data_IF_753405612775
#
_entry.id   IF_753405612775
#
_cell.length_a   1.000
_cell.length_b   1.000
_cell.length_c   1.000
_cell.angle_alpha   90.00
_cell.angle_beta   90.00
_cell.angle_gamma   90.00
#
_symmetry.space_group_name_H-M   'P 1'
#
loop_
_entity.id
_entity.type
_entity.pdbx_description
1 polymer ?
#
# COMPACT_ATOMS: atom_id res chain seq x y z
N UNK A 1 -35.71 -31.18 -21.61
CA UNK A 1 -33.78 -31.11 -21.32
C UNK A 1 -33.37 -29.71 -20.63
N UNK A 2 -33.61 -29.81 -19.32
CA UNK A 2 -32.30 -29.95 -18.58
C UNK A 2 -31.02 -29.29 -18.26
N UNK A 3 -31.05 -28.45 -17.55
CA UNK A 3 -29.83 -28.08 -16.23
C UNK A 3 -28.64 -27.67 -16.72
N UNK A 4 -28.11 -26.61 -16.22
CA UNK A 4 -28.10 -26.09 -14.35
C UNK A 4 -27.58 -25.28 -14.07
N UNK A 5 -28.05 -24.57 -13.41
CA UNK A 5 -27.47 -23.24 -12.69
C UNK A 5 -26.07 -23.71 -11.67
N UNK A 6 -25.32 -23.13 -12.13
CA UNK A 6 -23.62 -23.41 -11.44
C UNK A 6 -23.70 -22.38 -10.82
N UNK A 7 -24.08 -22.80 -8.87
CA UNK A 7 -24.22 -22.36 -7.97
C UNK A 7 -22.73 -23.42 -7.39
N UNK A 8 -22.11 -21.84 -7.41
CA UNK A 8 -20.96 -22.70 -6.43
C UNK A 8 -21.17 -22.82 -5.07
N UNK A 9 -21.06 -23.84 -4.72
CA UNK A 9 -21.28 -23.96 -2.74
C UNK A 9 -19.40 -24.34 -2.79
N UNK A 10 -18.99 -23.34 -1.81
CA UNK A 10 -17.46 -23.43 -1.30
C UNK A 10 -17.60 -24.21 0.19
N UNK A 11 -17.57 -25.79 0.43
CA UNK A 11 -17.76 -26.03 1.50
C UNK A 11 -16.44 -25.42 1.88
N UNK A 12 -17.09 -25.02 3.32
CA UNK A 12 -16.29 -23.77 4.46
C UNK A 12 -16.49 -25.20 5.20
N UNK A 13 -15.11 -26.38 5.31
CA UNK A 13 -15.25 -27.59 6.29
C UNK A 13 -13.60 -26.44 6.91
N UNK A 14 -13.94 -26.56 8.10
CA UNK A 14 -12.83 -26.13 9.52
C UNK A 14 -11.35 -27.20 9.51
N UNK A 15 -10.47 -26.93 10.00
CA UNK A 15 -9.97 -27.78 10.95
C UNK A 15 -9.05 -26.36 12.15
N UNK A 16 -9.47 -26.48 13.07
CA UNK A 16 -9.02 -25.93 14.49
C UNK A 16 -7.64 -27.15 15.25
N UNK A 17 -6.29 -25.74 14.83
CA UNK A 17 -5.80 -26.72 15.74
C UNK A 17 -4.86 -25.79 16.71
N UNK A 18 -5.86 -26.08 17.90
CA UNK A 18 -5.45 -26.03 19.20
C UNK A 18 -4.39 -27.26 19.74
N UNK A 19 -3.89 -26.79 19.94
CA UNK A 19 -2.45 -27.65 20.66
C UNK A 19 -1.76 -26.77 21.18
N UNK A 20 -1.67 -27.18 22.95
CA UNK A 20 -0.94 -27.42 23.70
C UNK A 20 -0.61 -26.09 24.63
N UNK A 21 -0.64 -25.80 25.48
CA UNK A 21 0.05 -25.47 26.10
C UNK A 21 0.71 -26.41 26.86
N UNK A 22 1.96 -26.12 27.88
CA UNK A 22 2.16 -27.34 28.70
C UNK A 22 1.83 -26.11 30.23
N UNK A 23 0.74 -26.98 31.27
CA UNK A 23 0.35 -26.67 32.71
C UNK A 23 1.35 -26.52 33.27
N UNK A 24 0.63 -26.04 35.14
CA UNK A 24 1.65 -25.24 35.76
C UNK A 24 2.24 -26.19 36.60
N UNK A 25 3.02 -25.53 37.58
CA UNK A 25 3.74 -26.40 38.96
C UNK A 25 4.07 -25.30 39.61
N UNK A 26 3.27 -24.80 40.54
CA UNK A 26 3.68 -24.47 41.79
C UNK A 26 4.45 -25.44 42.74
N UNK A 27 5.33 -24.52 43.47
CA UNK A 27 4.70 -24.51 45.09
C UNK A 27 5.57 -22.89 45.06
N UNK A 28 4.54 -22.90 46.17
CA UNK A 28 4.58 -21.71 47.36
C UNK A 28 5.20 -22.34 48.63
N UNK A 29 6.08 -20.83 49.23
CA UNK A 29 5.43 -20.72 50.66
C UNK A 29 4.94 -19.49 51.42
N UNK A 30 3.70 -20.24 51.70
CA UNK A 30 3.14 -19.73 53.26
C UNK A 30 3.82 -18.13 53.91
N UNK A 31 2.26 -17.14 54.47
CA UNK A 31 1.70 -17.15 55.57
C UNK A 31 2.42 -15.67 56.28
N UNK A 32 2.07 -14.00 55.95
CA UNK A 32 1.43 -13.77 56.82
C UNK A 32 0.15 -12.80 56.88
N UNK A 33 -0.99 -12.60 57.49
CA UNK A 33 -2.07 -11.99 57.20
C UNK A 33 -1.88 -11.02 57.71
N UNK A 34 -3.19 -10.11 58.53
CA UNK A 34 -4.59 -9.20 58.09
C UNK A 34 -4.94 -7.89 58.41
N UNK A 35 -6.13 -7.46 57.49
CA UNK A 35 -7.08 -6.73 57.95
C UNK A 35 -7.03 -5.55 56.56
N UNK A 36 -8.32 -4.98 56.30
CA UNK A 36 -9.69 -5.21 57.05
C UNK A 36 -10.77 -4.59 55.96
N UNK A 37 -11.63 -5.52 55.86
CA UNK A 37 -13.17 -5.04 55.51
C UNK A 37 -13.58 -3.74 54.68
N UNK A 38 -14.75 -3.98 53.90
CA UNK A 38 -15.20 -3.23 52.92
C UNK A 38 -16.10 -2.02 53.31
N UNK A 39 -16.41 -1.23 52.40
CA UNK A 39 -17.87 -1.90 51.51
C UNK A 39 -18.45 -1.29 50.30
N UNK A 40 -19.16 -2.01 49.96
CA UNK A 40 -20.11 -1.91 48.15
C UNK A 40 -20.31 -0.46 47.99
N UNK A 41 -20.54 -0.49 46.30
CA UNK A 41 -21.60 1.05 45.95
C UNK A 41 -21.88 0.38 44.82
N UNK A 42 -22.96 0.29 44.37
CA UNK A 42 -23.46 -0.23 43.27
C UNK A 42 -23.35 0.10 42.00
N UNK A 43 -24.09 -1.08 41.03
CA UNK A 43 -24.42 -0.12 39.60
C UNK A 43 -25.45 0.88 39.25
N UNK A 44 -25.01 1.13 37.34
CA UNK A 44 -26.49 0.43 36.47
C UNK A 44 -25.63 0.43 35.11
N UNK A 45 -25.81 -1.01 34.54
CA UNK A 45 -25.95 -1.37 33.97
C UNK A 45 -25.73 -0.33 32.71
N UNK A 46 -25.00 -0.17 31.57
CA UNK A 46 -24.60 0.26 30.30
C UNK A 46 -24.43 -0.77 29.53
N UNK A 47 -25.90 -1.59 28.99
CA UNK A 47 -26.13 -2.18 27.98
C UNK A 47 -25.91 -1.09 26.67
N UNK A 48 -25.11 -1.01 26.41
CA UNK A 48 -24.82 -0.38 24.57
C UNK A 48 -23.40 -1.54 23.84
N UNK A 49 -24.30 -2.25 23.00
CA UNK A 49 -23.79 -3.69 22.43
C UNK A 49 -22.79 -2.73 21.67
N UNK A 50 -21.88 -3.27 21.33
CA UNK A 50 -21.50 -3.67 19.57
C UNK A 50 -20.79 -4.82 19.83
N UNK A 51 -21.29 -6.02 19.63
CA UNK A 51 -20.53 -7.47 19.15
C UNK A 51 -20.21 -6.88 18.27
N UNK A 52 -18.72 -7.05 17.83
CA UNK A 52 -18.01 -7.32 16.60
C UNK A 52 -16.50 -8.45 16.76
N UNK A 53 -16.60 -9.27 17.40
CA UNK A 53 -15.15 -10.68 17.20
C UNK A 53 -14.13 -9.97 17.71
N UNK A 54 -13.31 -10.98 17.90
CA UNK A 54 -11.73 -10.90 18.02
C UNK A 54 -11.40 -10.60 16.75
N UNK A 55 -11.39 -9.57 16.00
CA UNK A 55 -11.37 -8.94 14.98
C UNK A 55 -10.17 -7.80 15.06
N UNK A 56 -9.12 -8.44 14.21
CA UNK A 56 -8.05 -7.89 14.04
C UNK A 56 -8.32 -6.21 13.67
N UNK A 57 -7.58 -5.59 14.55
CA UNK A 57 -8.06 -3.61 14.35
C UNK A 57 -7.19 -3.28 13.24
N UNK A 58 -8.51 -2.40 12.36
CA UNK A 58 -8.60 -1.59 10.84
C UNK A 58 -7.37 -0.76 10.79
N UNK A 59 -6.44 -0.39 10.27
CA UNK A 59 -5.10 0.79 10.25
C UNK A 59 -5.71 1.66 9.15
N UNK A 60 -6.43 1.02 8.43
CA UNK A 60 -6.41 1.91 6.70
C UNK A 60 -6.96 3.38 6.83
N UNK A 61 -7.55 3.93 7.49
CA UNK A 61 -7.66 5.66 8.18
C UNK A 61 -6.53 5.89 8.15
N UNK A 62 -5.60 5.47 9.27
CA UNK A 62 -4.63 6.19 10.11
C UNK A 62 -3.31 6.43 9.47
N UNK A 63 -3.22 4.80 8.37
CA UNK A 63 -2.14 5.12 7.58
C UNK A 63 -2.17 6.01 6.52
N UNK A 64 -3.65 6.25 5.69
CA UNK A 64 -3.78 7.20 4.89
C UNK A 64 -3.17 7.95 5.68
N UNK A 65 -3.60 9.04 6.42
CA UNK A 65 -3.40 10.13 7.48
C UNK A 65 -1.96 10.06 7.79
N UNK A 66 -1.35 9.13 8.33
CA UNK A 66 0.46 9.15 8.53
C UNK A 66 0.97 9.02 6.98
N UNK A 67 0.55 8.32 6.08
CA UNK A 67 1.27 8.74 4.65
C UNK A 67 1.08 9.93 4.33
N UNK A 68 -0.03 10.72 4.23
CA UNK A 68 -0.04 12.04 4.01
C UNK A 68 0.54 12.79 4.68
N UNK A 69 1.01 12.99 5.91
CA UNK A 69 1.58 14.07 6.87
C UNK A 69 3.78 13.59 6.21
N UNK A 70 3.15 11.80 5.54
CA UNK A 70 4.65 12.19 5.18
C UNK A 70 5.40 12.78 3.82
N UNK A 71 3.77 13.07 3.28
CA UNK A 71 4.14 13.42 1.77
C UNK A 71 4.39 14.45 1.84
N UNK A 72 3.56 15.67 2.78
CA UNK A 72 3.60 17.25 3.23
C UNK A 72 5.42 17.62 3.60
N UNK A 73 5.97 16.56 3.94
CA UNK A 73 6.99 16.59 4.72
C UNK A 73 8.27 16.42 3.41
N UNK A 74 7.72 15.39 2.79
CA UNK A 74 8.67 15.44 1.92
C UNK A 74 8.65 16.57 0.63
N UNK A 75 7.32 17.13 0.55
CA UNK A 75 7.15 18.58 -0.50
C UNK A 75 8.24 19.25 -0.37
N UNK A 76 7.72 19.42 1.18
CA UNK A 76 8.57 20.63 1.97
C UNK A 76 10.31 20.79 1.64
N UNK A 77 10.83 19.26 1.48
CA UNK A 77 12.21 19.31 2.15
C UNK A 77 12.82 18.80 0.87
N UNK A 78 12.39 18.46 -0.34
CA UNK A 78 12.80 17.76 -1.46
C UNK A 78 12.45 18.57 -2.59
N UNK A 79 12.54 19.85 -2.51
CA UNK A 79 11.79 20.98 -3.27
C UNK A 79 12.34 21.07 -4.64
N UNK A 80 13.97 20.71 -4.75
CA UNK A 80 14.99 20.26 -5.82
C UNK A 80 14.42 19.46 -6.34
N UNK A 81 13.31 18.34 -5.75
CA UNK A 81 13.32 17.03 -6.57
C UNK A 81 11.88 16.69 -6.61
N UNK A 82 11.06 17.29 -6.88
CA UNK A 82 9.51 17.82 -7.35
C UNK A 82 9.03 15.88 -7.77
N UNK A 83 9.88 14.95 -8.36
CA UNK A 83 9.86 13.71 -8.67
C UNK A 83 9.06 13.04 -7.82
N UNK A 84 9.93 12.95 -6.59
CA UNK A 84 10.13 12.30 -5.27
C UNK A 84 8.24 12.08 -4.70
N UNK A 85 7.45 13.12 -4.75
CA UNK A 85 6.12 12.98 -4.32
C UNK A 85 5.50 11.91 -4.65
N UNK A 86 5.07 12.17 -6.21
CA UNK A 86 4.48 11.36 -7.17
C UNK A 86 4.93 9.90 -7.19
N UNK A 87 6.06 10.04 -7.12
CA UNK A 87 6.84 8.89 -6.74
C UNK A 87 6.51 7.77 -5.75
N UNK A 88 6.56 7.94 -4.56
CA UNK A 88 5.89 7.82 -3.52
C UNK A 88 4.41 7.41 -3.17
N UNK A 89 3.93 8.43 -3.88
CA UNK A 89 2.50 8.16 -4.39
C UNK A 89 2.24 6.71 -5.07
N UNK A 90 2.44 6.79 -6.26
CA UNK A 90 2.83 5.65 -6.86
C UNK A 90 3.29 3.93 -6.32
N UNK A 91 3.95 4.10 -5.59
CA UNK A 91 4.58 3.43 -4.60
C UNK A 91 3.19 2.42 -3.96
N UNK A 92 2.50 3.56 -3.45
CA UNK A 92 1.69 3.31 -2.08
C UNK A 92 0.35 2.70 -3.20
N UNK A 93 -0.17 3.15 -3.99
CA UNK A 93 -1.08 3.13 -5.01
C UNK A 93 -0.48 1.36 -5.61
N UNK A 94 0.49 0.94 -5.47
CA UNK A 94 0.82 -0.43 -6.43
C UNK A 94 0.98 -1.35 -5.29
N UNK A 95 0.97 -0.64 -3.86
CA UNK A 95 1.17 -1.77 -2.41
C UNK A 95 -0.31 -2.44 -2.32
N UNK A 96 -0.11 -3.46 -1.59
CA UNK A 96 -1.56 -4.21 -1.22
C UNK A 96 -2.18 -4.07 -0.33
N UNK A 97 -3.44 -3.86 -0.73
CA UNK A 97 -4.57 -2.99 0.55
C UNK A 97 -4.35 -3.92 1.53
N UNK A 98 -4.46 -5.24 1.77
CA UNK A 98 -4.03 -5.60 3.19
C UNK A 98 -2.89 -5.10 3.81
N UNK A 99 -2.21 -5.12 3.17
CA UNK A 99 -0.71 -4.53 3.76
C UNK A 99 -1.01 -3.03 4.11
N UNK A 100 -1.73 -1.90 3.40
CA UNK A 100 -2.37 -0.62 3.68
C UNK A 100 -2.92 -0.56 4.73
N UNK A 101 -3.45 -1.19 5.09
CA UNK A 101 -4.79 -1.03 6.38
C UNK A 101 -4.14 -1.82 7.35
N UNK A 102 -2.65 -2.50 7.57
CA UNK A 102 -1.80 -3.11 8.26
C UNK A 102 -1.66 -2.39 10.01
N UNK A 103 -1.39 -3.00 10.82
CA UNK A 103 -0.65 -2.38 12.02
C UNK A 103 0.94 -2.16 11.58
N UNK A 104 1.30 -3.34 10.52
CA UNK A 104 2.86 -2.66 10.68
C UNK A 104 3.15 -1.70 9.90
N UNK A 105 2.12 -1.47 8.79
CA UNK A 105 2.11 0.09 8.21
C UNK A 105 2.18 1.07 8.52
N UNK A 106 1.18 0.96 9.94
CA UNK A 106 1.42 2.22 10.64
C UNK A 106 2.36 2.63 11.51
N UNK A 107 3.24 1.46 12.19
CA UNK A 107 4.34 1.28 12.87
C UNK A 107 5.90 1.84 11.77
N UNK A 108 5.52 1.21 11.02
CA UNK A 108 6.81 1.48 9.48
C UNK A 108 6.71 3.64 9.33
N UNK A 109 5.20 4.03 9.11
CA UNK A 109 5.19 5.15 9.08
C UNK A 109 5.28 5.77 9.98
N UNK A 110 4.59 5.53 11.37
CA UNK A 110 4.93 6.21 12.78
C UNK A 110 6.48 6.22 13.04
N UNK A 111 7.42 5.39 12.87
CA UNK A 111 8.38 5.01 13.07
C UNK A 111 9.37 6.35 11.85
N UNK A 112 8.94 6.54 10.51
CA UNK A 112 9.87 6.92 9.31
C UNK A 112 9.80 8.63 9.76
N UNK A 113 8.50 8.52 9.99
CA UNK A 113 7.95 10.25 10.37
C UNK A 113 8.69 10.78 11.53
N UNK A 114 9.02 9.76 13.26
CA UNK A 114 9.29 10.74 13.89
C UNK A 114 11.16 10.59 13.56
N UNK A 115 11.45 9.54 12.72
CA UNK A 115 12.59 9.80 11.67
C UNK A 115 12.62 10.92 11.63
N UNK A 116 12.50 11.33 10.39
CA UNK A 116 12.23 12.16 10.01
C UNK A 116 12.28 13.44 10.56
N UNK A 117 11.42 13.88 11.02
CA UNK A 117 11.38 14.81 12.12
C UNK A 117 12.41 15.09 12.74
N UNK A 118 13.18 14.11 13.37
CA UNK A 118 14.28 14.32 14.16
C UNK A 118 15.61 14.43 13.48
N UNK A 119 15.50 14.11 12.62
CA UNK A 119 16.92 14.09 11.54
C UNK A 119 16.66 13.87 9.92
N UNK A 120 15.94 15.30 9.85
CA UNK A 120 15.84 16.10 8.49
C UNK A 120 16.82 16.18 7.34
N UNK A 121 18.26 15.72 7.90
CA UNK A 121 19.21 15.46 6.75
C UNK A 121 19.74 14.08 6.44
N UNK A 122 18.87 13.25 7.18
CA UNK A 122 18.41 11.92 6.45
C UNK A 122 17.15 11.50 5.96
N UNK A 123 16.61 12.25 5.17
CA UNK A 123 14.91 12.18 4.59
C UNK A 123 15.16 11.74 3.69
N UNK A 124 15.95 11.23 2.33
CA UNK A 124 16.02 10.70 1.25
C UNK A 124 16.29 9.17 2.30
N UNK A 125 17.07 8.76 3.29
CA UNK A 125 17.09 7.37 3.55
C UNK A 125 16.13 6.51 4.17
N UNK A 126 14.62 7.35 4.83
CA UNK A 126 13.48 7.02 4.99
C UNK A 126 13.23 7.15 4.22
N UNK A 127 12.92 8.21 3.01
CA UNK A 127 12.25 7.59 1.94
C UNK A 127 12.45 6.57 1.21
N UNK A 128 13.78 6.41 1.21
CA UNK A 128 14.29 4.70 0.54
C UNK A 128 13.43 3.79 1.61
N UNK A 129 13.74 3.77 2.43
CA UNK A 129 13.23 2.76 3.51
C UNK A 129 11.80 2.86 3.30
N UNK A 130 10.79 3.74 3.08
CA UNK A 130 9.45 3.18 2.77
C UNK A 130 9.46 2.77 1.52
N UNK A 131 9.70 3.56 0.82
CA UNK A 131 9.73 2.65 -1.08
C UNK A 131 9.91 1.24 -1.00
N UNK A 132 11.56 1.06 0.06
CA UNK A 132 11.51 -0.75 -0.24
C UNK A 132 10.53 -1.60 0.31
N UNK A 133 9.88 -1.09 1.46
CA UNK A 133 8.53 -1.89 1.74
C UNK A 133 7.60 -1.76 1.47
N UNK A 134 7.08 -0.66 0.33
CA UNK A 134 5.58 -0.48 -0.51
C UNK A 134 6.42 -1.56 -2.01
N UNK A 135 7.58 -1.69 -2.32
CA UNK A 135 8.13 -2.41 -3.15
C UNK A 135 7.78 -4.28 -3.09
N UNK A 136 8.05 -4.30 -1.65
CA UNK A 136 8.31 -5.53 -1.48
C UNK A 136 6.67 -6.43 -0.81
N UNK A 137 5.92 -5.48 -0.65
CA UNK A 137 4.41 -5.51 -0.70
C UNK A 137 3.53 -5.17 -2.07
N UNK A 138 4.39 -4.90 -2.96
CA UNK A 138 3.35 -4.24 -4.50
C UNK A 138 2.82 -5.75 -4.97
N UNK A 139 1.33 -5.51 -5.72
CA UNK A 139 0.90 -6.21 -6.42
C UNK A 139 1.74 -6.34 -7.16
N UNK A 140 2.05 -7.45 -8.28
CA UNK A 140 2.65 -7.65 -9.12
C UNK A 140 1.92 -7.82 -10.45
N UNK A 141 1.71 -6.70 -10.83
CA UNK A 141 0.89 -6.43 -12.22
C UNK A 141 2.06 -7.04 -13.47
N UNK A 142 1.70 -8.55 -13.78
CA UNK A 142 2.32 -8.81 -15.21
C UNK A 142 1.22 -8.13 -16.42
N UNK A 143 2.41 -7.00 -16.26
CA UNK A 143 1.66 -6.25 -18.08
C UNK A 143 2.10 -7.49 -19.06
N UNK A 144 1.07 -7.83 -19.59
CA UNK A 144 0.94 -9.11 -20.58
C UNK A 144 1.13 -7.57 -21.73
N UNK A 145 2.06 -7.33 -22.28
CA UNK A 145 2.45 -6.52 -23.78
C UNK A 145 1.51 -7.29 -24.44
N UNK A 146 0.57 -7.12 -25.19
CA UNK A 146 0.51 -7.89 -26.50
C UNK A 146 1.75 -7.59 -27.37
N UNK A 147 2.01 -8.71 -28.48
CA UNK A 147 3.36 -8.91 -29.38
C UNK A 147 2.34 -8.00 -30.47
N UNK A 148 3.29 -7.07 -30.40
CA UNK A 148 2.96 -5.80 -31.85
C UNK A 148 2.57 -6.94 -33.51
N UNK A 149 1.25 -6.26 -33.78
CA UNK A 149 0.95 -7.10 -34.52
C UNK A 149 1.82 -6.35 -36.05
N UNK A 150 2.43 -7.03 -36.69
CA UNK A 150 3.54 -6.75 -37.56
C UNK A 150 2.40 -7.62 -38.67
N UNK A 151 1.34 -6.52 -39.21
CA UNK A 151 1.00 -6.65 -40.82
C UNK A 151 1.95 -6.46 -42.11
N UNK A 152 2.05 -7.89 -42.09
CA UNK A 152 3.07 -7.13 -43.59
C UNK A 152 2.46 -8.15 -44.11
N UNK A 153 2.02 -7.57 -45.35
CA UNK A 153 1.13 -7.96 -47.37
C UNK A 153 0.09 -8.36 -47.46
N UNK A 154 -0.75 -7.70 -47.89
CA UNK A 154 -1.04 -8.36 -49.17
C UNK A 154 -1.00 -7.24 -50.48
N UNK A 155 -1.19 -7.74 -51.98
CA UNK A 155 -0.87 -6.45 -53.13
C UNK A 155 -1.73 -6.15 -53.76
N UNK A 156 -1.95 -5.26 -54.55
CA UNK A 156 -2.66 -5.38 -55.96
C UNK A 156 -2.19 -3.54 -56.58
N UNK A 157 -1.88 -4.51 -57.83
CA UNK A 157 -1.76 -3.62 -59.45
C UNK A 157 -1.20 -2.12 -59.80
N UNK A 158 -0.30 -2.34 -60.57
CA UNK A 158 -0.22 -1.72 -61.71
C UNK A 158 -0.67 -0.14 -62.23
N UNK A 159 -0.40 0.49 -63.01
CA UNK A 159 0.64 1.01 -63.31
C UNK A 159 0.83 2.62 -64.10
N UNK A 160 1.24 3.35 -64.56
CA UNK A 160 2.60 4.11 -64.21
C UNK A 160 2.77 6.18 -65.10
N UNK A 161 3.71 5.92 -65.00
CA UNK A 161 4.63 6.98 -64.43
C UNK A 161 4.91 8.65 -64.90
N UNK A 162 5.09 9.12 -64.16
CA UNK A 162 4.90 11.12 -64.74
C UNK A 162 5.14 11.92 -63.41
N UNK A 163 5.91 12.91 -62.82
CA UNK A 163 7.44 13.25 -63.26
C UNK A 163 8.24 13.46 -62.22
N UNK A 164 9.60 13.55 -62.35
CA UNK A 164 10.49 14.04 -60.98
C UNK A 164 10.40 15.88 -61.24
N UNK A 165 10.51 16.38 -60.10
CA UNK A 165 11.32 17.29 -59.69
C UNK A 165 11.38 17.71 -58.36
N UNK A 166 13.04 17.02 -57.86
CA UNK A 166 14.23 18.34 -57.96
C UNK A 166 13.50 19.61 -57.05
N UNK A 167 13.98 20.06 -56.32
CA UNK A 167 15.19 20.34 -55.62
C UNK A 167 14.76 21.24 -54.35
N UNK A 168 15.94 22.18 -53.55
CA UNK A 168 15.89 22.52 -52.49
C UNK A 168 15.77 24.13 -52.24
N UNK A 169 15.83 24.63 -50.79
CA UNK A 169 16.50 25.82 -50.59
C UNK A 169 15.80 26.10 -49.26
N UNK A 170 16.76 26.11 -48.17
CA UNK A 170 17.37 27.26 -47.92
C UNK A 170 17.05 28.65 -46.84
N UNK A 171 17.56 28.87 -45.62
CA UNK A 171 17.63 30.30 -45.33
C UNK A 171 16.50 30.62 -44.32
N UNK A 172 17.05 30.72 -43.02
CA UNK A 172 17.58 30.97 -42.15
C UNK A 172 16.55 32.72 -41.88
N UNK A 173 16.67 33.46 -40.98
CA UNK A 173 16.15 34.25 -40.27
C UNK A 173 16.20 34.77 -38.82
N UNK A 174 17.55 34.94 -38.53
CA UNK A 174 17.64 35.99 -37.46
C UNK A 174 17.19 37.46 -36.60
N UNK A 175 17.63 37.38 -35.69
CA UNK A 175 16.79 38.99 -34.81
C UNK A 175 15.74 39.34 -35.47
N UNK A 176 14.96 40.59 -34.33
CA UNK A 176 15.60 41.19 -33.75
C UNK A 176 14.55 42.10 -32.60
N UNK A 177 14.44 42.24 -31.51
CA UNK A 177 14.87 42.71 -30.61
C UNK A 177 14.10 44.32 -30.95
N UNK A 178 13.28 45.25 -30.58
CA UNK A 178 13.05 46.41 -29.84
C UNK A 178 11.55 46.36 -29.31
#
# INVERSE_FOLDING_TARGET
MATANSIIVLDDDDEDEAAAQPGPSHPLPNAASPGAEAPSSSEPHGARGSSSSGGKKCYKLENEKLFEEFLELCKMQTADHPEVVPFLYNRQQRAHSLFLASAEFCNILSRVLSRARSRPAKLYVYINELCTVLKAHSAKKKLNLAPAATTSNEPSGNNPPTHLSLDPTNAENTASQS
#
